data_IF_670286566671
#
_entry.id   IF_670286566671
#
_cell.length_a   1.000
_cell.length_b   1.000
_cell.length_c   1.000
_cell.angle_alpha   90.00
_cell.angle_beta   90.00
_cell.angle_gamma   90.00
#
_symmetry.space_group_name_H-M   'P 1'
#
loop_
_entity.id
_entity.type
_entity.pdbx_description
1 polymer ?
#
# COMPACT_ATOMS: atom_id res chain seq x y z
N UNK A 1 3.01 72.84 13.84
CA UNK A 1 3.41 71.32 13.01
C UNK A 1 2.43 70.21 12.88
N UNK A 2 2.98 70.14 11.31
CA UNK A 2 2.22 69.77 10.09
C UNK A 2 2.25 68.49 10.68
N UNK A 3 1.06 67.71 10.39
CA UNK A 3 0.68 66.19 10.43
C UNK A 3 1.18 65.69 8.95
N UNK A 4 2.08 64.92 8.52
CA UNK A 4 2.10 64.61 7.29
C UNK A 4 1.59 63.53 6.97
N UNK A 5 0.41 63.35 5.74
CA UNK A 5 -0.38 62.39 5.90
C UNK A 5 -0.12 61.48 4.47
N UNK A 6 0.71 60.45 4.57
CA UNK A 6 1.28 59.56 3.72
C UNK A 6 -0.11 58.71 2.92
N UNK A 7 -0.36 59.76 1.96
CA UNK A 7 -1.28 59.05 1.18
C UNK A 7 -0.82 57.65 0.36
N UNK A 8 -1.03 56.78 0.95
CA UNK A 8 -0.58 55.25 0.47
C UNK A 8 -1.45 55.41 -1.66
N UNK A 9 -0.82 55.95 -2.62
CA UNK A 9 -1.26 55.94 -3.36
C UNK A 9 -1.21 54.04 -3.99
N UNK A 10 -2.64 53.91 -4.05
CA UNK A 10 -3.02 52.66 -4.71
C UNK A 10 -2.55 52.82 -6.20
N UNK A 11 -1.42 52.08 -6.54
CA UNK A 11 -1.09 52.30 -8.17
C UNK A 11 -1.68 51.46 -8.62
N UNK A 12 -3.17 51.98 -9.59
CA UNK A 12 -3.76 51.09 -10.27
C UNK A 12 -2.79 50.63 -11.39
N UNK A 13 -2.77 49.08 -11.16
CA UNK A 13 -1.94 48.59 -12.67
C UNK A 13 -2.93 48.65 -13.50
N UNK A 14 -1.91 48.72 -14.70
CA UNK A 14 -2.40 49.10 -16.24
C UNK A 14 -3.36 47.45 -16.14
N UNK A 15 -4.17 47.05 -16.95
CA UNK A 15 -4.71 45.44 -17.09
C UNK A 15 -4.09 44.94 -18.16
N UNK A 16 -2.94 45.50 -18.52
CA UNK A 16 -2.19 45.03 -20.24
C UNK A 16 -0.51 44.71 -19.51
N UNK A 17 -0.10 44.82 -18.96
CA UNK A 17 0.82 43.93 -18.55
C UNK A 17 0.70 42.22 -17.96
N UNK A 18 0.86 41.70 -19.33
CA UNK A 18 1.30 40.50 -19.06
C UNK A 18 2.72 39.79 -18.75
N UNK A 19 2.54 40.16 -17.31
CA UNK A 19 3.84 39.36 -16.61
C UNK A 19 3.31 37.66 -17.07
N UNK A 20 4.52 37.09 -17.88
CA UNK A 20 4.23 35.89 -18.07
C UNK A 20 4.24 35.27 -16.85
N UNK A 21 3.23 34.07 -16.63
CA UNK A 21 2.96 33.33 -15.55
C UNK A 21 2.31 33.60 -14.64
N UNK A 22 1.91 34.77 -14.19
CA UNK A 22 1.36 35.17 -13.38
C UNK A 22 -0.49 35.21 -13.62
N UNK A 23 -0.78 34.31 -12.80
CA UNK A 23 -2.49 34.26 -13.05
C UNK A 23 -2.65 35.47 -12.08
N UNK A 24 -3.56 36.62 -11.96
CA UNK A 24 -4.32 36.58 -11.06
C UNK A 24 -5.60 36.20 -10.87
N UNK A 25 -5.95 35.47 -9.43
CA UNK A 25 -6.87 34.78 -8.97
C UNK A 25 -7.61 35.41 -8.15
N UNK A 26 -8.62 35.65 -7.95
CA UNK A 26 -9.72 36.25 -7.04
C UNK A 26 -9.81 35.44 -5.59
N UNK A 27 -9.79 35.80 -4.69
CA UNK A 27 -9.89 35.53 -3.38
C UNK A 27 -10.96 34.22 -2.80
N UNK A 28 -12.08 34.31 -3.96
CA UNK A 28 -12.95 33.24 -4.08
C UNK A 28 -12.15 31.80 -4.02
N UNK A 29 -11.72 31.73 -5.30
CA UNK A 29 -11.22 30.55 -5.87
C UNK A 29 -10.19 30.57 -5.09
N UNK A 30 -9.59 30.83 -4.28
CA UNK A 30 -7.88 31.14 -3.39
C UNK A 30 -8.63 30.24 -2.00
N UNK A 31 -10.11 30.84 -1.43
CA UNK A 31 -10.47 30.56 -0.14
C UNK A 31 -10.93 28.78 -0.20
N UNK A 32 -11.36 28.72 -1.69
CA UNK A 32 -11.84 27.25 -1.55
C UNK A 32 -10.60 26.13 -1.82
N UNK A 33 -9.18 26.50 -1.83
CA UNK A 33 -8.10 25.57 -1.86
C UNK A 33 -8.13 25.18 -0.12
N UNK A 34 -8.89 23.77 0.01
CA UNK A 34 -8.85 23.31 1.10
C UNK A 34 -8.37 21.74 1.08
N UNK A 35 -8.41 21.23 1.93
CA UNK A 35 -7.96 19.64 2.43
C UNK A 35 -9.00 18.58 1.82
N UNK A 36 -9.99 19.25 1.60
CA UNK A 36 -11.06 18.45 0.84
C UNK A 36 -10.70 18.61 -0.26
N UNK A 37 -10.74 19.59 -1.07
CA UNK A 37 -10.55 19.65 -2.65
C UNK A 37 -9.35 18.69 -2.77
N UNK A 38 -8.42 18.42 -1.79
CA UNK A 38 -7.18 17.32 -2.28
C UNK A 38 -7.95 16.06 -1.61
N UNK A 39 -8.94 15.45 -1.41
CA UNK A 39 -9.39 14.27 -0.91
C UNK A 39 -8.85 13.77 0.19
N UNK A 40 -8.04 14.79 1.20
CA UNK A 40 -7.77 14.49 2.38
C UNK A 40 -8.80 14.46 3.78
N UNK A 41 -10.61 14.92 2.76
CA UNK A 41 -11.43 15.16 3.70
C UNK A 41 -11.12 16.85 4.82
N UNK A 42 -12.18 16.08 5.49
CA UNK A 42 -11.98 17.56 7.11
C UNK A 42 -10.74 17.38 7.83
N UNK A 43 -9.96 17.86 7.81
CA UNK A 43 -8.92 17.68 8.68
C UNK A 43 -8.46 18.24 9.91
N UNK A 44 -9.94 18.68 10.48
CA UNK A 44 -10.35 19.56 11.81
C UNK A 44 -11.01 18.52 12.76
N UNK A 45 -10.92 17.17 11.99
CA UNK A 45 -11.62 16.48 13.00
C UNK A 45 -10.60 15.59 13.24
N UNK A 46 -11.43 15.26 15.06
CA UNK A 46 -10.40 14.09 15.72
C UNK A 46 -9.49 13.20 15.15
N UNK A 47 -8.60 12.65 15.01
CA UNK A 47 -8.24 11.32 14.75
C UNK A 47 -8.61 10.16 15.05
N UNK A 48 -9.18 9.05 14.67
CA UNK A 48 -10.00 7.61 15.12
C UNK A 48 -8.44 6.56 14.93
N UNK A 49 -8.69 5.82 15.89
CA UNK A 49 -7.50 4.78 16.00
C UNK A 49 -7.98 3.59 15.17
N UNK A 50 -7.90 2.75 14.66
CA UNK A 50 -7.90 1.54 14.53
C UNK A 50 -6.85 0.57 14.67
N UNK A 51 -7.06 -0.74 15.06
CA UNK A 51 -6.17 -1.41 15.08
C UNK A 51 -6.25 -2.23 13.74
N UNK A 52 -5.02 -2.47 13.04
CA UNK A 52 -5.18 -3.09 11.32
C UNK A 52 -3.92 -3.93 11.10
N UNK A 53 -4.52 -4.40 10.13
CA UNK A 53 -3.23 -5.11 9.63
C UNK A 53 -3.03 -3.82 8.24
N UNK A 54 -1.98 -3.49 7.68
CA UNK A 54 -1.28 -2.92 6.52
C UNK A 54 -0.63 -3.67 5.66
N UNK A 55 -1.19 -3.88 4.22
CA UNK A 55 -0.59 -4.69 3.60
C UNK A 55 -0.08 -3.82 1.96
N UNK A 56 0.90 -3.84 2.05
CA UNK A 56 1.27 -3.04 0.71
C UNK A 56 2.04 -4.22 -0.20
N UNK A 57 1.09 -4.22 -1.61
CA UNK A 57 1.44 -4.68 -2.93
C UNK A 57 2.54 -3.37 -3.49
N UNK A 58 3.23 -4.49 -4.27
CA UNK A 58 4.21 -3.67 -5.20
C UNK A 58 4.47 -4.38 -6.45
N UNK A 59 4.11 -3.93 -7.63
CA UNK A 59 4.44 -4.54 -8.89
C UNK A 59 5.64 -4.07 -9.13
N UNK A 60 6.93 -4.82 -8.94
CA UNK A 60 8.38 -4.80 -9.16
C UNK A 60 8.43 -5.03 -10.74
N UNK A 61 9.17 -3.79 -10.99
CA UNK A 61 9.32 -3.30 -12.55
C UNK A 61 8.29 -2.14 -13.09
N UNK A 62 7.72 -1.94 -12.93
CA UNK A 62 6.29 -1.13 -13.04
C UNK A 62 6.81 -0.13 -13.63
N UNK A 63 7.89 0.75 -13.49
CA UNK A 63 8.54 1.65 -13.94
C UNK A 63 8.84 1.58 -15.10
N UNK A 64 9.54 0.68 -15.03
CA UNK A 64 9.86 0.16 -16.38
C UNK A 64 8.74 -0.16 -17.87
N UNK A 65 7.96 -0.68 -17.24
CA UNK A 65 6.54 -1.30 -17.66
C UNK A 65 5.90 0.41 -18.20
N UNK A 66 5.71 1.36 -17.49
CA UNK A 66 5.43 2.32 -18.20
C UNK A 66 6.23 3.37 -18.88
N UNK A 67 6.98 3.26 -18.97
CA UNK A 67 8.63 3.96 -20.00
C UNK A 67 8.45 3.10 -21.77
N UNK A 68 7.28 1.77 -21.77
CA UNK A 68 7.04 1.85 -22.61
C UNK A 68 6.71 2.57 -23.68
N UNK A 69 6.73 1.82 -25.56
CA UNK A 69 6.08 2.38 -26.13
C UNK A 69 4.46 2.66 -26.09
N UNK A 70 3.98 4.02 -26.24
CA UNK A 70 2.55 3.95 -26.06
C UNK A 70 1.98 3.39 -24.18
N UNK A 71 2.65 3.80 -23.27
CA UNK A 71 2.21 3.73 -22.15
C UNK A 71 0.83 3.67 -21.74
N UNK A 72 0.04 4.96 -22.47
CA UNK A 72 -0.99 5.66 -22.16
C UNK A 72 -2.32 4.43 -22.50
N UNK A 73 -1.70 3.74 -23.47
CA UNK A 73 -2.78 2.27 -24.06
C UNK A 73 -2.49 1.37 -22.92
N UNK A 74 -1.07 0.92 -22.78
CA UNK A 74 -0.92 -0.50 -21.84
C UNK A 74 -1.47 -0.32 -20.43
N UNK A 75 -0.64 0.36 -19.84
CA UNK A 75 -1.00 1.15 -18.46
C UNK A 75 -2.39 0.99 -17.63
N UNK A 76 -3.13 1.83 -18.61
CA UNK A 76 -4.47 2.26 -17.96
C UNK A 76 -4.90 0.50 -18.19
N UNK A 77 -4.79 -0.40 -19.35
CA UNK A 77 -5.36 -1.66 -19.28
C UNK A 77 -5.21 -2.79 -18.44
N UNK A 78 -3.74 -2.72 -17.88
CA UNK A 78 -3.08 -3.84 -17.34
C UNK A 78 -3.38 -3.40 -15.67
N UNK A 79 -3.90 -1.79 -15.01
CA UNK A 79 -4.16 -1.41 -13.71
C UNK A 79 -5.46 -1.95 -13.70
N UNK A 80 -6.44 -1.51 -14.46
CA UNK A 80 -8.06 -2.21 -14.71
C UNK A 80 -7.97 -3.95 -14.74
N UNK A 81 -6.80 -4.47 -14.50
CA UNK A 81 -7.29 -5.84 -15.19
C UNK A 81 -6.47 -6.28 -13.94
N UNK A 82 -5.56 -6.16 -13.35
CA UNK A 82 -4.50 -5.88 -12.04
C UNK A 82 -5.97 -5.70 -10.85
N UNK A 83 -6.26 -4.15 -10.63
CA UNK A 83 -7.24 -4.07 -9.51
C UNK A 83 -8.29 -5.28 -9.38
N UNK A 84 -9.19 -5.20 -10.85
CA UNK A 84 -10.06 -6.22 -10.83
C UNK A 84 -9.76 -7.42 -10.63
N UNK A 85 -8.99 -8.81 -10.66
CA UNK A 85 -8.30 -9.50 -10.56
C UNK A 85 -7.90 -9.65 -9.03
N UNK A 86 -6.94 -8.42 -8.14
CA UNK A 86 -6.61 -8.55 -6.58
C UNK A 86 -7.60 -8.36 -6.13
N UNK A 87 -9.28 -7.41 -6.17
CA UNK A 87 -9.85 -7.36 -5.86
C UNK A 87 -10.78 -8.90 -5.87
N UNK A 88 -11.13 -9.56 -6.74
CA UNK A 88 -11.76 -11.04 -6.85
C UNK A 88 -10.70 -11.75 -5.87
N UNK A 89 -9.27 -11.77 -5.98
CA UNK A 89 -8.47 -12.57 -4.80
C UNK A 89 -8.90 -12.24 -3.35
N UNK A 90 -9.04 -11.24 -3.02
CA UNK A 90 -9.26 -11.05 -1.80
C UNK A 90 -10.51 -11.07 -1.67
N UNK A 91 -11.98 -10.71 -2.01
CA UNK A 91 -13.11 -11.70 -2.10
C UNK A 91 -13.26 -12.99 -1.89
N UNK A 92 -12.30 -14.09 -2.46
CA UNK A 92 -12.29 -15.24 -2.92
C UNK A 92 -11.70 -15.74 -1.52
N UNK A 93 -10.33 -15.54 -0.72
CA UNK A 93 -9.86 -15.50 0.08
C UNK A 93 -10.38 -15.26 1.54
N UNK A 94 -11.19 -14.43 1.45
CA UNK A 94 -12.01 -14.10 2.46
C UNK A 94 -13.51 -14.96 2.74
N UNK A 95 -13.59 -15.70 1.24
CA UNK A 95 -15.31 -16.29 1.86
C UNK A 95 -15.20 -17.41 2.17
N UNK A 96 -15.65 -17.99 3.23
CA UNK A 96 -16.07 -18.90 4.12
C UNK A 96 -16.78 -19.74 3.17
N UNK A 97 -17.92 -19.41 2.98
CA UNK A 97 -19.05 -20.37 2.29
C UNK A 97 -19.71 -19.20 1.04
N UNK A 98 -19.46 -20.06 0.00
CA UNK A 98 -20.84 -19.14 -1.24
C UNK A 98 -22.03 -20.02 -1.21
N UNK A 99 -23.03 -19.21 -1.51
CA UNK A 99 -24.28 -19.72 -1.34
C UNK A 99 -25.21 -18.86 -2.39
N UNK A 100 -24.47 -18.90 -3.65
CA UNK A 100 -24.82 -17.61 -4.83
C UNK A 100 -25.11 -16.51 -4.64
N UNK A 101 -26.67 -16.14 -4.14
CA UNK A 101 -26.27 -14.58 -4.01
C UNK A 101 -25.88 -13.90 -2.91
N UNK A 102 -26.01 -15.12 -1.76
CA UNK A 102 -24.78 -14.40 -0.45
C UNK A 102 -23.81 -14.98 -0.47
N UNK A 103 -22.84 -14.66 0.62
CA UNK A 103 -21.67 -14.81 0.55
C UNK A 103 -21.34 -14.97 2.15
N UNK A 104 -20.96 -15.98 2.84
CA UNK A 104 -20.13 -15.87 4.32
C UNK A 104 -19.32 -15.77 4.20
N UNK A 105 -18.37 -14.53 4.92
CA UNK A 105 -17.05 -14.05 4.93
C UNK A 105 -16.54 -14.34 6.42
N UNK A 106 -15.32 -14.78 7.04
CA UNK A 106 -14.94 -15.06 7.76
C UNK A 106 -13.84 -13.90 8.63
N UNK A 107 -13.70 -12.62 7.78
CA UNK A 107 -13.56 -11.18 8.04
C UNK A 107 -14.33 -10.06 7.23
N UNK A 108 -14.10 -9.37 7.90
CA UNK A 108 -14.50 -7.82 6.66
C UNK A 108 -13.57 -7.88 5.59
N UNK A 109 -14.36 -6.90 4.59
CA UNK A 109 -13.14 -6.58 3.37
C UNK A 109 -12.28 -5.37 3.80
N UNK A 110 -11.13 -4.93 3.32
CA UNK A 110 -9.97 -3.96 4.01
C UNK A 110 -11.49 -2.81 3.26
N UNK A 111 -11.17 -1.64 5.13
CA UNK A 111 -11.77 -0.81 4.85
C UNK A 111 -11.29 0.42 4.40
N UNK A 112 -9.57 0.34 3.90
CA UNK A 112 -9.07 1.13 2.61
C UNK A 112 -8.46 0.44 1.53
N UNK A 113 -8.52 0.93 0.38
CA UNK A 113 -7.43 0.70 -0.60
C UNK A 113 -6.78 2.16 -0.75
N UNK A 114 -5.61 2.08 -1.51
CA UNK A 114 -4.89 3.86 -1.88
C UNK A 114 -3.89 2.85 -2.96
N UNK A 115 -4.00 3.15 -4.08
CA UNK A 115 -3.06 3.23 -5.31
C UNK A 115 -1.88 3.91 -4.71
N UNK A 116 -1.06 3.62 -4.77
CA UNK A 116 0.57 4.25 -4.78
C UNK A 116 1.23 4.60 -5.36
N UNK A 117 0.70 4.18 -6.71
CA UNK A 117 1.80 4.35 -8.54
C UNK A 117 1.87 2.69 -8.93
N UNK A 118 3.25 2.22 -8.50
CA UNK A 118 3.54 1.03 -8.32
C UNK A 118 2.95 0.21 -7.99
N UNK A 119 2.00 0.47 -6.92
CA UNK A 119 1.52 -0.64 -6.32
C UNK A 119 0.43 -0.60 -4.98
N UNK A 120 -0.47 -1.27 -3.81
CA UNK A 120 -1.88 -1.19 -3.87
C UNK A 120 -1.44 -0.77 -2.23
N UNK A 121 -2.08 0.09 -1.16
CA UNK A 121 -2.04 -0.34 0.06
C UNK A 121 -3.31 -0.34 0.27
N UNK A 122 -3.60 -2.11 1.61
CA UNK A 122 -4.51 -1.98 1.97
C UNK A 122 -4.60 -1.90 3.59
N UNK A 123 -5.35 -1.58 4.26
CA UNK A 123 -5.70 -1.42 5.54
C UNK A 123 -6.96 -2.98 5.98
N UNK A 124 -6.79 -3.67 6.64
CA UNK A 124 -7.70 -4.26 7.23
C UNK A 124 -7.82 -4.33 8.92
N UNK A 125 -8.71 -3.62 9.28
CA UNK A 125 -9.49 -3.99 10.75
C UNK A 125 -9.12 -5.13 11.25
N UNK A 126 -8.36 -5.54 12.11
CA UNK A 126 -8.27 -6.67 13.23
C UNK A 126 -9.04 -6.40 14.46
N UNK A 127 -9.76 -5.23 15.21
CA UNK A 127 -10.66 -5.74 16.29
C UNK A 127 -11.54 -6.48 16.03
N UNK A 128 -11.43 -7.36 17.25
CA UNK A 128 -12.28 -9.03 17.39
C UNK A 128 -12.23 -9.78 16.58
N UNK A 129 -10.57 -9.76 15.93
CA UNK A 129 -9.85 -11.31 15.33
C UNK A 129 -9.20 -12.02 15.99
N UNK A 130 -9.84 -13.03 16.40
CA UNK A 130 -8.80 -14.18 16.85
C UNK A 130 -7.29 -14.08 16.26
N UNK A 131 -6.28 -14.59 16.69
CA UNK A 131 -4.95 -15.18 15.59
C UNK A 131 -5.07 -16.01 14.28
N UNK A 132 -6.05 -16.63 14.87
CA UNK A 132 -6.08 -17.69 13.94
C UNK A 132 -6.90 -16.79 12.14
N UNK A 133 -7.51 -16.25 12.52
CA UNK A 133 -7.79 -15.33 11.72
C UNK A 133 -7.18 -14.55 11.21
N UNK A 134 -5.89 -13.41 11.80
CA UNK A 134 -5.06 -13.09 11.56
C UNK A 134 -3.75 -13.65 10.55
N UNK A 135 -3.52 -14.76 10.99
CA UNK A 135 -2.86 -15.96 10.44
C UNK A 135 -3.43 -16.08 8.66
N UNK A 136 -4.75 -16.54 8.94
CA UNK A 136 -5.69 -16.48 7.98
C UNK A 136 -5.29 -15.65 6.71
N UNK A 137 -5.66 -14.12 7.64
CA UNK A 137 -5.05 -12.96 6.26
C UNK A 137 -3.26 -12.88 5.42
N UNK A 138 -3.03 -13.50 6.48
CA UNK A 138 -1.44 -13.77 6.32
C UNK A 138 -0.89 -14.60 4.97
N UNK A 139 -1.92 -15.72 5.57
CA UNK A 139 -1.64 -17.04 4.65
C UNK A 139 -2.46 -16.98 3.12
N UNK A 140 -3.49 -15.74 3.07
CA UNK A 140 -4.20 -15.81 2.09
C UNK A 140 -3.39 -14.38 1.35
N UNK A 141 -3.09 -13.34 1.53
CA UNK A 141 -1.89 -12.37 0.75
C UNK A 141 -0.79 -12.65 0.05
N UNK A 142 -0.32 -14.18 0.91
CA UNK A 142 0.76 -15.05 0.50
C UNK A 142 0.25 -15.45 -1.04
N UNK A 143 -1.22 -16.63 -0.65
CA UNK A 143 -1.44 -16.86 -1.95
C UNK A 143 -1.69 -16.14 -2.86
N UNK A 144 -2.11 -15.20 -3.07
CA UNK A 144 -2.42 -14.01 -4.06
C UNK A 144 -1.07 -13.28 -4.60
N UNK A 145 -0.01 -13.51 -3.90
CA UNK A 145 1.53 -12.87 -4.49
C UNK A 145 2.00 -14.40 -5.51
N UNK A 146 1.65 -15.58 -4.59
CA UNK A 146 1.78 -16.58 -5.76
C UNK A 146 0.80 -16.95 -6.72
N UNK A 147 -0.48 -16.44 -6.66
CA UNK A 147 -1.46 -16.88 -7.58
C UNK A 147 -1.19 -15.70 -8.82
N UNK A 148 -0.46 -14.20 -8.82
CA UNK A 148 0.11 -13.44 -9.32
C UNK A 148 0.84 -14.55 -10.43
N UNK A 149 1.81 -14.42 -9.99
CA UNK A 149 2.68 -15.37 -10.73
C UNK A 149 2.22 -16.77 -11.72
N UNK A 150 1.45 -17.02 -11.27
CA UNK A 150 0.71 -18.50 -11.73
C UNK A 150 -0.09 -18.77 -12.87
N UNK A 151 -0.94 -17.24 -12.29
CA UNK A 151 -2.51 -17.63 -12.47
C UNK A 151 -2.51 -16.34 -13.79
N UNK A 152 -2.26 -14.98 -12.76
CA UNK A 152 -2.36 -13.69 -13.51
C UNK A 152 -1.58 -13.25 -14.28
N UNK A 153 0.05 -13.57 -14.35
CA UNK A 153 0.84 -13.16 -15.30
C UNK A 153 0.72 -13.71 -16.59
N UNK A 154 0.55 -15.15 -16.49
CA UNK A 154 0.52 -15.45 -17.75
C UNK A 154 -0.51 -15.14 -18.95
N UNK A 155 -1.36 -14.57 -18.20
CA UNK A 155 -2.80 -13.76 -18.64
C UNK A 155 -2.60 -12.76 -19.72
N UNK A 156 -2.45 -11.83 -18.44
CA UNK A 156 -1.99 -10.62 -18.64
C UNK A 156 -0.72 -10.09 -19.80
N UNK A 157 0.09 -10.90 -20.01
CA UNK A 157 1.14 -10.80 -20.51
C UNK A 157 1.05 -11.48 -21.98
N UNK A 158 0.04 -11.77 -22.32
CA UNK A 158 -0.69 -12.15 -23.65
C UNK A 158 -1.61 -10.64 -24.08
N UNK A 159 -2.09 -10.11 -23.19
CA UNK A 159 -2.60 -8.56 -23.40
C UNK A 159 -2.01 -7.33 -23.48
N UNK A 160 -0.94 -7.12 -22.58
CA UNK A 160 -0.23 -6.21 -22.63
C UNK A 160 1.37 -6.34 -22.89
N UNK A 161 2.01 -5.65 -23.71
CA UNK A 161 3.64 -6.04 -23.41
C UNK A 161 4.48 -5.95 -21.79
N UNK A 162 5.28 -6.70 -21.77
CA UNK A 162 6.43 -6.72 -20.43
C UNK A 162 5.41 -6.24 -19.31
N UNK A 163 4.53 -6.96 -19.43
CA UNK A 163 4.04 -6.50 -17.50
C UNK A 163 5.13 -6.69 -16.81
N UNK A 164 4.61 -6.39 -15.30
CA UNK A 164 5.50 -6.69 -14.35
C UNK A 164 5.33 -8.21 -13.96
N UNK A 165 6.13 -8.78 -13.55
CA UNK A 165 6.57 -10.46 -13.77
C UNK A 165 5.95 -10.59 -12.17
N UNK A 166 6.85 -9.61 -11.37
CA UNK A 166 6.73 -10.57 -9.81
C UNK A 166 5.92 -9.38 -8.91
N UNK A 167 4.74 -9.73 -8.13
CA UNK A 167 4.06 -9.19 -6.89
C UNK A 167 4.50 -9.51 -5.72
N UNK A 168 5.20 -7.79 -5.07
CA UNK A 168 5.74 -8.53 -3.54
C UNK A 168 4.55 -7.83 -2.74
N UNK A 169 4.70 -8.43 -1.38
CA UNK A 169 3.71 -8.06 -0.33
C UNK A 169 4.80 -8.20 0.32
N UNK A 170 4.52 -6.60 1.50
CA UNK A 170 4.73 -6.54 2.76
C UNK A 170 4.08 -6.42 3.55
N UNK A 171 3.40 -6.77 4.66
CA UNK A 171 2.04 -7.15 6.11
C UNK A 171 2.63 -6.36 7.20
N UNK A 172 2.09 -5.61 7.72
CA UNK A 172 2.75 -5.28 9.28
C UNK A 172 1.25 -5.35 10.30
N UNK A 173 1.69 -5.55 11.49
CA UNK A 173 0.25 -5.41 12.45
C UNK A 173 0.29 -3.88 12.91
N UNK A 174 -0.94 -3.28 13.87
CA UNK A 174 -0.35 -1.84 14.77
C UNK A 174 -1.47 -0.96 14.13
N UNK A 175 -1.59 0.04 14.91
CA UNK A 175 -2.32 0.42 15.47
C UNK A 175 -2.23 1.51 13.76
N UNK A 176 -3.35 2.19 13.20
CA UNK A 176 -3.46 2.97 12.58
C UNK A 176 -4.10 4.05 12.58
N UNK A 177 -4.07 5.46 12.60
CA UNK A 177 -4.93 7.26 12.62
C UNK A 177 -5.20 7.59 11.75
N UNK A 178 -6.26 7.94 11.52
CA UNK A 178 -7.52 8.49 10.68
C UNK A 178 -6.65 9.86 9.89
N UNK A 179 -6.72 10.19 9.05
CA UNK A 179 -6.45 11.25 8.27
C UNK A 179 -7.82 12.19 7.78
N UNK A 180 -8.57 13.18 8.24
CA UNK A 180 -9.63 13.88 7.41
C UNK A 180 -10.83 13.23 7.60
N UNK A 181 -11.34 12.72 8.34
CA UNK A 181 -12.81 11.77 8.49
C UNK A 181 -12.54 10.55 8.11
N UNK A 182 -11.43 10.15 7.98
CA UNK A 182 -10.67 8.58 7.56
C UNK A 182 -10.71 8.50 5.87
N UNK A 183 -10.38 9.27 5.56
CA UNK A 183 -10.17 9.74 3.89
C UNK A 183 -8.73 8.71 3.78
N UNK A 184 -7.84 9.28 5.06
CA UNK A 184 -6.47 8.42 4.72
C UNK A 184 -5.58 8.16 6.06
N UNK A 185 -5.14 7.64 6.17
CA UNK A 185 -4.33 6.67 7.51
C UNK A 185 -3.10 7.13 7.61
N UNK A 186 -2.44 7.14 8.80
CA UNK A 186 -1.22 7.25 9.42
C UNK A 186 -0.82 6.16 10.53
N UNK A 187 0.22 5.01 10.08
CA UNK A 187 0.65 4.46 10.89
C UNK A 187 2.08 3.64 11.02
N UNK A 188 2.72 3.28 11.94
CA UNK A 188 3.60 2.62 11.93
C UNK A 188 4.00 1.59 10.77
N UNK A 189 2.96 0.22 11.43
CA UNK A 189 2.43 -0.68 10.34
C UNK A 189 2.70 -0.34 8.65
N UNK A 190 1.99 0.67 8.70
CA UNK A 190 1.96 1.27 7.02
C UNK A 190 4.02 1.22 6.27
N UNK A 191 4.49 2.08 7.05
CA UNK A 191 5.62 2.30 7.24
C UNK A 191 6.96 0.88 7.01
N UNK A 192 6.29 -0.03 8.09
CA UNK A 192 7.07 -1.19 8.01
C UNK A 192 6.40 -2.15 6.90
N UNK A 193 5.28 -2.38 6.36
CA UNK A 193 4.82 -3.25 5.26
C UNK A 193 5.60 -2.69 4.07
N UNK A 194 5.78 -1.29 4.01
CA UNK A 194 6.08 -0.66 3.05
C UNK A 194 7.95 -1.01 2.96
N UNK A 195 8.25 -1.04 3.88
CA UNK A 195 9.97 -1.53 3.78
C UNK A 195 9.97 -2.91 3.82
N UNK A 196 8.97 -3.84 4.14
CA UNK A 196 8.97 -5.29 3.62
C UNK A 196 8.75 -5.57 2.40
N UNK A 197 8.27 -4.59 1.57
CA UNK A 197 7.04 -5.84 0.46
C UNK A 197 8.39 -5.49 -0.99
N UNK A 198 9.68 -4.50 -0.35
CA UNK A 198 10.77 -3.83 -1.20
C UNK A 198 12.35 -5.02 -0.34
N UNK A 199 12.09 -5.53 0.34
CA UNK A 199 13.23 -6.60 1.44
C UNK A 199 13.94 -7.47 0.34
N UNK A 200 15.42 -7.22 -0.27
CA UNK A 200 16.16 -7.84 -1.05
C UNK A 200 15.20 -8.39 -2.41
N UNK A 201 15.19 -9.72 -3.02
CA UNK A 201 14.43 -10.08 -3.73
C UNK A 201 12.89 -10.68 -3.59
N UNK A 202 12.81 -10.90 -2.34
CA UNK A 202 11.74 -11.52 -1.86
C UNK A 202 10.32 -11.07 -2.28
N UNK A 203 9.21 -12.29 -2.52
CA UNK A 203 8.05 -11.56 -3.14
C UNK A 203 7.02 -11.21 -1.61
N UNK A 204 7.29 -11.91 -0.66
CA UNK A 204 6.77 -12.28 0.70
C UNK A 204 7.25 -11.85 2.04
N UNK A 205 6.96 -10.84 2.73
CA UNK A 205 7.68 -10.83 4.18
C UNK A 205 6.73 -10.32 5.04
N UNK A 206 7.31 -10.55 6.17
CA UNK A 206 5.99 -9.70 7.60
C UNK A 206 6.84 -10.15 8.40
N UNK A 207 6.97 -8.95 9.68
CA UNK A 207 7.72 -8.95 10.74
C UNK A 207 6.81 -10.54 11.66
N UNK A 208 8.03 -10.56 12.46
CA UNK A 208 7.52 -11.82 13.88
C UNK A 208 5.98 -10.97 15.13
N UNK A 209 6.51 -9.90 15.13
CA UNK A 209 5.57 -8.98 16.24
C UNK A 209 4.39 -8.92 15.45
N UNK A 210 3.52 -9.24 15.90
CA UNK A 210 2.01 -9.33 15.71
C UNK A 210 1.21 -10.61 14.90
N UNK A 211 2.44 -11.09 14.73
CA UNK A 211 1.87 -12.24 13.84
C UNK A 211 2.42 -13.93 14.73
N UNK A 212 1.71 -14.15 15.58
CA UNK A 212 1.87 -15.73 16.59
C UNK A 212 1.76 -17.30 15.15
N UNK A 213 2.32 -16.97 14.31
CA UNK A 213 2.41 -18.12 13.26
C UNK A 213 2.72 -19.64 13.61
N UNK A 214 3.77 -19.40 15.05
CA UNK A 214 4.20 -20.88 15.59
C UNK A 214 3.35 -21.41 16.12
N UNK A 215 2.11 -20.90 16.91
CA UNK A 215 1.04 -21.26 17.77
C UNK A 215 -0.56 -21.20 16.67
N UNK A 216 -0.40 -20.21 15.76
CA UNK A 216 -1.77 -20.26 15.50
C UNK A 216 -2.03 -20.32 13.35
N UNK A 217 -0.77 -20.40 12.93
CA UNK A 217 -0.99 -20.30 11.31
C UNK A 217 -0.64 -22.71 11.19
N UNK A 218 -1.82 -22.88 10.23
CA UNK A 218 -1.50 -24.17 10.08
C UNK A 218 -0.69 -24.49 9.41
N UNK A 219 -0.08 -25.94 10.13
CA UNK A 219 1.53 -26.49 9.85
C UNK A 219 1.60 -26.33 8.79
N UNK A 220 1.00 -27.02 7.87
CA UNK A 220 1.04 -26.86 5.72
C UNK A 220 1.76 -25.26 5.00
N UNK A 221 1.36 -24.44 5.92
CA UNK A 221 1.65 -22.45 5.12
C UNK A 221 2.86 -22.71 5.91
N UNK A 222 3.05 -22.66 7.31
CA UNK A 222 3.91 -22.22 8.30
C UNK A 222 4.95 -23.39 8.03
N UNK A 223 5.64 -24.46 7.35
CA UNK A 223 6.64 -24.45 6.95
C UNK A 223 6.77 -23.62 5.88
N UNK A 224 6.45 -22.88 5.09
CA UNK A 224 6.89 -22.11 3.90
C UNK A 224 7.48 -21.00 4.32
N UNK A 225 7.49 -20.63 5.98
CA UNK A 225 8.07 -19.89 6.19
C UNK A 225 8.96 -19.53 6.96
N UNK A 226 10.18 -18.79 6.87
CA UNK A 226 11.61 -18.89 8.26
C UNK A 226 11.81 -17.92 8.66
N UNK A 227 12.10 -17.84 9.91
CA UNK A 227 12.22 -16.78 10.53
C UNK A 227 13.79 -16.34 10.36
N UNK A 228 13.99 -14.86 10.04
CA UNK A 228 15.51 -14.15 10.29
C UNK A 228 15.42 -13.03 10.73
N UNK A 229 16.92 -12.41 11.17
CA UNK A 229 16.70 -11.11 11.20
C UNK A 229 17.45 -10.37 10.35
N UNK A 230 17.35 -9.08 10.28
CA UNK A 230 17.65 -8.02 8.93
C UNK A 230 17.05 -6.16 9.79
N UNK A 231 18.38 -5.55 9.30
CA UNK A 231 18.51 -4.55 9.66
C UNK A 231 17.21 -3.67 8.46
N UNK A 232 16.10 -2.99 9.17
CA UNK A 232 15.33 -2.16 8.14
C UNK A 232 15.38 -0.79 8.38
N UNK A 233 16.07 0.01 7.10
CA UNK A 233 16.35 1.34 7.38
C UNK A 233 14.78 1.60 8.17
N UNK A 234 15.18 3.14 9.15
CA UNK A 234 13.62 3.77 9.71
C UNK A 234 13.12 2.76 10.84
N UNK A 235 13.20 1.58 10.83
CA UNK A 235 12.38 0.77 11.55
C UNK A 235 13.65 0.35 12.89
N UNK A 236 14.64 -0.16 12.45
CA UNK A 236 15.52 -0.78 13.48
C UNK A 236 16.60 -1.79 12.75
N UNK A 237 17.64 -1.92 13.67
CA UNK A 237 18.98 -2.87 13.48
C UNK A 237 18.90 -4.50 13.48
N UNK A 238 17.63 -4.75 13.85
CA UNK A 238 18.09 -6.14 14.08
C UNK A 238 16.24 -6.64 14.29
N UNK A 239 15.24 -6.32 13.45
CA UNK A 239 14.23 -6.79 13.44
C UNK A 239 14.03 -8.61 12.61
N UNK A 240 12.84 -8.89 13.34
CA UNK A 240 12.46 -10.25 13.41
C UNK A 240 11.85 -10.38 12.30
N UNK A 241 11.28 -11.09 11.72
CA UNK A 241 10.82 -11.16 10.41
C UNK A 241 10.31 -12.47 9.96
N UNK A 242 9.74 -12.63 9.33
CA UNK A 242 9.06 -14.22 8.74
C UNK A 242 9.21 -14.08 7.10
N UNK A 243 9.90 -14.80 6.13
CA UNK A 243 10.16 -15.22 5.01
C UNK A 243 10.08 -16.28 4.13
N UNK A 244 9.68 -16.36 2.89
CA UNK A 244 9.22 -17.09 2.24
C UNK A 244 10.71 -18.21 2.15
N UNK A 245 10.72 -19.47 3.21
CA UNK A 245 11.83 -19.90 3.14
C UNK A 245 12.31 -20.31 1.36
N UNK A 246 11.29 -21.24 0.43
CA UNK A 246 12.07 -21.83 -0.70
C UNK A 246 12.57 -20.31 -1.66
N UNK A 247 12.36 -19.04 -1.28
CA UNK A 247 12.87 -18.01 -1.78
C UNK A 247 14.42 -17.40 -1.29
N UNK A 248 14.18 -17.76 0.00
CA UNK A 248 15.51 -17.00 0.71
C UNK A 248 16.26 -18.19 0.42
N UNK A 249 15.93 -19.67 0.21
CA UNK A 249 17.15 -20.60 0.34
C UNK A 249 17.45 -20.18 -1.29
N UNK A 250 17.12 -19.60 -2.28
CA UNK A 250 17.26 -19.57 -3.65
C UNK A 250 17.80 -18.22 -3.89
N UNK A 251 18.34 -17.49 -2.96
CA UNK A 251 19.03 -15.97 -2.94
C UNK A 251 20.20 -16.30 -3.10
N UNK A 252 21.03 -15.26 -3.79
CA UNK A 252 22.45 -15.07 -4.40
C UNK A 252 23.05 -15.03 -2.45
N UNK A 253 24.04 -15.37 -2.52
CA UNK A 253 24.42 -15.26 -1.38
C UNK A 253 24.84 -13.88 -0.94
N UNK A 254 25.50 -13.15 -1.79
CA UNK A 254 25.45 -11.59 -1.41
C UNK A 254 23.93 -11.00 -1.14
N UNK A 255 22.99 -12.05 -0.95
CA UNK A 255 21.73 -11.12 -1.00
C UNK A 255 21.03 -11.91 0.54
N UNK A 256 21.77 -13.10 0.46
CA UNK A 256 21.89 -13.81 2.10
C UNK A 256 22.42 -12.94 2.75
N UNK A 257 23.48 -12.48 3.21
CA UNK A 257 24.24 -11.52 3.80
C UNK A 257 23.33 -10.75 4.68
N UNK A 258 22.26 -10.19 4.12
CA UNK A 258 21.59 -8.89 4.66
C UNK A 258 20.85 -9.85 5.63
N UNK A 259 20.25 -11.01 6.05
CA UNK A 259 19.80 -12.45 7.00
C UNK A 259 20.66 -12.80 7.85
N UNK A 260 20.57 -12.07 9.35
CA UNK A 260 21.43 -13.46 9.96
C UNK A 260 20.11 -14.22 10.64
N UNK A 261 20.42 -15.06 11.37
CA UNK A 261 19.89 -16.37 12.20
C UNK A 261 18.95 -15.70 13.33
N UNK A 262 18.07 -15.80 13.84
CA UNK A 262 17.03 -15.17 15.10
C UNK A 262 17.71 -15.26 16.30
#
# INVERSE_FOLDING_TARGET
MRRVILRRRVRTMNPRSQTRGIKLVDNEMLSRFNSSILGLGDISLPSKEVEAIAAVFDLAGFTKFCNQVDPHLAVPKYLSNFLDWLFDKIKAGITERDYGERKALWAELPFLVKFLGDGVLLLWNTRGMTENLICKIVTTLYEICSAYKHQFYPKISMVVDKPPRILRCGIARGRVFSVGDGKDYIGHCINTASRLQKLSLLTFCFPHRGFNIQEYMPEGYRRNFVQKRVTIRGIGESELIWLVKQEFDKLPEKSKELFRNP
#
